data_IF_618759288297
#
_entry.id   IF_618759288297
#
_cell.length_a   1.000
_cell.length_b   1.000
_cell.length_c   1.000
_cell.angle_alpha   90.00
_cell.angle_beta   90.00
_cell.angle_gamma   90.00
#
_symmetry.space_group_name_H-M   'P 1'
#
loop_
_entity.id
_entity.type
_entity.pdbx_description
1 polymer ?
#
# COMPACT_ATOMS: atom_id res chain seq x y z
N UNK A 1 14.25 71.17 -46.65
CA UNK A 1 13.71 69.84 -46.66
C UNK A 1 14.56 68.91 -45.49
N UNK A 2 13.50 68.13 -44.60
CA UNK A 2 14.49 67.08 -43.83
C UNK A 2 13.70 66.20 -44.01
N UNK A 3 14.37 65.19 -44.13
CA UNK A 3 13.23 63.95 -44.06
C UNK A 3 13.92 63.15 -43.00
N UNK A 4 12.34 62.89 -42.20
CA UNK A 4 13.07 62.22 -41.00
C UNK A 4 12.85 60.82 -41.26
N UNK A 5 13.53 59.40 -41.05
CA UNK A 5 13.67 58.23 -41.30
C UNK A 5 13.04 57.47 -39.87
N UNK A 6 11.93 57.23 -40.18
CA UNK A 6 11.30 56.68 -38.47
C UNK A 6 11.94 55.40 -39.09
N UNK A 7 13.11 54.62 -38.04
CA UNK A 7 13.17 53.16 -38.16
C UNK A 7 12.52 52.70 -37.11
N UNK A 8 11.61 51.23 -37.76
CA UNK A 8 10.67 51.08 -37.07
C UNK A 8 11.64 49.65 -36.38
N UNK A 9 11.81 49.94 -34.96
CA UNK A 9 12.05 48.41 -34.16
C UNK A 9 11.60 47.93 -34.16
N UNK A 10 11.52 46.45 -34.52
CA UNK A 10 10.50 45.38 -34.75
C UNK A 10 11.45 44.53 -33.45
N UNK A 11 11.06 44.90 -32.15
CA UNK A 11 11.01 43.97 -30.83
C UNK A 11 10.58 42.63 -31.39
N UNK A 12 11.24 41.94 -31.78
CA UNK A 12 10.93 40.25 -31.53
C UNK A 12 10.93 40.11 -30.36
N UNK A 13 9.05 39.79 -29.74
CA UNK A 13 9.18 39.22 -28.76
C UNK A 13 9.38 37.68 -29.00
N UNK A 14 10.16 37.10 -27.96
CA UNK A 14 10.68 35.38 -28.08
C UNK A 14 9.57 35.26 -26.91
N UNK A 15 9.03 34.38 -27.62
CA UNK A 15 7.91 34.02 -26.31
C UNK A 15 8.54 32.37 -26.42
N UNK A 16 8.86 32.59 -24.90
CA UNK A 16 9.91 31.18 -24.21
C UNK A 16 8.57 30.52 -24.41
N UNK A 17 8.31 29.28 -24.50
CA UNK A 17 6.89 28.20 -24.78
C UNK A 17 8.04 27.20 -23.16
N UNK A 18 7.99 27.47 -22.45
CA UNK A 18 8.30 26.55 -21.22
C UNK A 18 7.27 25.39 -21.31
N UNK A 19 7.94 24.30 -22.10
CA UNK A 19 7.37 23.22 -21.71
C UNK A 19 7.28 22.47 -20.08
N UNK A 20 6.42 22.83 -19.36
CA UNK A 20 6.24 22.33 -18.26
C UNK A 20 5.58 20.77 -18.07
N UNK A 21 7.04 19.74 -18.55
CA UNK A 21 6.70 18.58 -18.69
C UNK A 21 6.11 18.26 -17.03
N UNK A 22 5.01 18.21 -16.63
CA UNK A 22 4.17 17.44 -15.58
C UNK A 22 5.10 16.11 -15.73
N UNK A 23 5.71 15.66 -15.04
CA UNK A 23 6.46 14.51 -15.09
C UNK A 23 5.21 13.61 -13.60
N UNK A 24 4.12 13.22 -14.12
CA UNK A 24 3.10 12.55 -13.00
C UNK A 24 3.74 11.16 -12.70
N UNK A 25 4.70 11.00 -11.82
CA UNK A 25 4.73 10.22 -10.67
C UNK A 25 3.96 9.62 -10.79
N UNK A 26 3.81 7.99 -10.80
CA UNK A 26 2.54 7.28 -10.60
C UNK A 26 2.89 6.84 -9.30
N UNK A 27 2.10 7.48 -8.52
CA UNK A 27 2.53 7.42 -6.83
C UNK A 27 0.92 6.13 -7.10
N UNK A 28 1.56 4.84 -6.10
CA UNK A 28 0.19 3.90 -5.69
C UNK A 28 -0.33 4.66 -5.12
N UNK A 29 -1.65 4.08 -4.75
CA UNK A 29 -2.63 4.33 -3.78
C UNK A 29 -2.57 3.54 -2.06
N UNK A 30 -2.22 4.15 -1.43
CA UNK A 30 -2.20 3.49 -0.38
C UNK A 30 -3.76 3.20 0.92
N UNK A 31 -3.73 2.31 0.91
CA UNK A 31 -5.19 1.79 1.13
C UNK A 31 -4.81 1.55 2.71
N UNK A 32 -5.24 1.99 3.66
CA UNK A 32 -5.82 1.70 4.69
C UNK A 32 -6.66 1.43 5.46
N UNK A 33 -6.60 0.13 6.31
CA UNK A 33 -8.06 -0.57 6.74
C UNK A 33 -7.94 -1.29 8.14
N UNK A 34 -8.55 -1.09 8.95
CA UNK A 34 -8.83 -1.64 9.99
C UNK A 34 -9.86 -2.95 10.42
N UNK A 35 -9.14 -4.51 10.92
CA UNK A 35 -9.73 -5.33 10.82
C UNK A 35 -10.13 -5.60 12.21
N UNK A 36 -11.81 -5.16 12.06
CA UNK A 36 -12.17 -5.44 13.06
C UNK A 36 -13.83 -6.70 13.37
N UNK A 37 -13.43 -7.53 14.02
CA UNK A 37 -14.05 -8.77 14.37
C UNK A 37 -15.62 -8.48 15.15
N UNK A 38 -16.35 -9.30 14.54
CA UNK A 38 -17.78 -8.73 14.78
C UNK A 38 -17.87 -9.02 16.73
N UNK A 39 -19.02 -8.85 17.17
CA UNK A 39 -18.79 -8.94 18.40
C UNK A 39 -19.62 -10.63 18.58
N UNK A 40 -18.21 -11.47 19.93
CA UNK A 40 -18.90 -13.43 19.85
C UNK A 40 -17.51 -13.69 18.76
N UNK A 41 -17.25 -13.29 17.42
CA UNK A 41 -16.55 -13.58 16.68
C UNK A 41 -14.65 -13.32 16.48
N UNK A 42 -14.01 -14.44 16.61
CA UNK A 42 -13.14 -14.63 16.46
C UNK A 42 -11.88 -14.64 14.90
N UNK A 43 -12.83 -14.67 14.05
CA UNK A 43 -12.40 -14.25 12.63
C UNK A 43 -13.33 -13.40 11.50
N UNK A 44 -12.67 -12.53 11.02
CA UNK A 44 -12.79 -11.38 10.45
C UNK A 44 -12.12 -11.99 8.96
N UNK A 45 -12.76 -11.03 7.72
CA UNK A 45 -12.32 -11.85 6.31
C UNK A 45 -12.76 -10.17 5.49
N UNK A 46 -11.87 -10.29 4.79
CA UNK A 46 -11.52 -8.45 4.16
C UNK A 46 -11.40 -9.19 2.16
N UNK A 47 -11.69 -8.31 1.53
CA UNK A 47 -12.04 -8.97 -0.01
C UNK A 47 -11.86 -7.20 -0.79
N UNK A 48 -10.54 -7.64 -1.55
CA UNK A 48 -10.13 -6.63 -2.66
C UNK A 48 -9.81 -7.10 -3.70
N UNK A 49 -9.22 -5.53 -4.58
CA UNK A 49 -8.50 -5.75 -5.73
C UNK A 49 -7.41 -5.03 -5.32
N UNK A 50 -6.00 -4.92 -5.72
CA UNK A 50 -4.99 -4.50 -6.04
C UNK A 50 -5.02 -4.17 -7.67
N UNK A 51 -5.37 -2.64 -7.57
CA UNK A 51 -5.64 -2.49 -9.25
C UNK A 51 -4.31 -1.77 -9.82
N UNK A 52 -3.25 -1.42 -9.09
CA UNK A 52 -2.03 -1.51 -9.39
C UNK A 52 -0.82 -2.12 -8.58
N UNK A 53 0.50 -2.67 -8.96
CA UNK A 53 1.06 -3.00 -8.92
C UNK A 53 1.60 -1.91 -7.46
N UNK A 54 1.83 -0.65 -7.47
CA UNK A 54 2.34 -0.02 -6.92
C UNK A 54 1.41 0.58 -5.49
N UNK A 55 -0.17 -0.03 -5.97
CA UNK A 55 -0.43 0.57 -4.54
C UNK A 55 -0.24 -0.73 -3.49
N UNK A 56 -0.69 0.13 -2.24
CA UNK A 56 0.20 -0.51 -1.23
C UNK A 56 -1.56 -1.10 -0.42
N UNK A 57 -2.07 -2.06 -0.24
CA UNK A 57 -3.11 -2.64 0.78
C UNK A 57 -2.67 -2.95 2.58
N UNK A 58 -3.04 -1.72 2.94
CA UNK A 58 -2.49 -2.55 4.23
C UNK A 58 -3.50 -2.34 5.60
N UNK A 59 -3.75 -3.47 6.72
CA UNK A 59 -4.94 -4.15 7.21
C UNK A 59 -4.25 -4.54 8.49
N UNK A 60 -4.71 -3.69 9.71
CA UNK A 60 -4.46 -3.81 10.46
C UNK A 60 -5.37 -3.80 12.13
N UNK A 61 -4.98 -4.53 12.78
CA UNK A 61 -5.86 -5.01 14.00
C UNK A 61 -4.20 -5.19 15.53
N UNK A 62 -5.51 -4.80 16.61
CA UNK A 62 -4.84 -4.99 17.75
C UNK A 62 -5.16 -6.23 18.70
N UNK A 63 -4.00 -6.75 18.69
CA UNK A 63 -3.92 -8.18 19.54
C UNK A 63 -3.25 -8.34 20.95
N UNK A 64 -3.22 -8.93 22.08
CA UNK A 64 -2.66 -9.76 22.95
C UNK A 64 -1.75 -10.40 22.56
N UNK A 65 -0.57 -10.29 23.63
CA UNK A 65 0.13 -11.65 23.53
C UNK A 65 -0.22 -12.49 23.79
N UNK A 66 -0.24 -13.80 23.98
CA UNK A 66 -0.59 -14.97 24.18
C UNK A 66 -1.56 -15.84 23.05
N UNK A 67 -1.96 -14.71 22.30
CA UNK A 67 -3.12 -15.04 21.54
C UNK A 67 -2.58 -16.07 20.12
N UNK A 68 -3.30 -17.23 19.50
CA UNK A 68 -2.60 -17.51 18.49
C UNK A 68 -3.59 -17.60 16.95
N UNK A 69 -2.61 -16.10 16.04
CA UNK A 69 -3.11 -15.42 14.84
C UNK A 69 -3.22 -16.84 13.96
N UNK A 70 -3.67 -16.70 12.89
CA UNK A 70 -3.89 -17.15 12.06
C UNK A 70 -4.40 -16.05 10.66
N UNK A 71 -3.48 -15.98 9.82
CA UNK A 71 -4.02 -14.98 8.62
C UNK A 71 -3.47 -15.80 7.28
N UNK A 72 -4.71 -16.10 6.51
CA UNK A 72 -4.88 -16.33 4.97
C UNK A 72 -5.02 -15.59 3.91
N UNK A 73 -4.45 -15.73 2.98
CA UNK A 73 -4.46 -15.11 1.66
C UNK A 73 -4.90 -15.98 0.61
N UNK A 74 -6.37 -15.71 -0.19
CA UNK A 74 -6.75 -16.70 -1.07
C UNK A 74 -6.75 -15.72 -2.22
N UNK A 75 -6.48 -15.94 -3.12
CA UNK A 75 -6.41 -15.52 -4.43
C UNK A 75 -6.04 -16.32 -5.99
N UNK A 76 -7.09 -15.94 -6.80
CA UNK A 76 -6.86 -16.77 -7.89
C UNK A 76 -5.74 -16.66 -8.85
N UNK A 77 -5.13 -15.56 -8.86
CA UNK A 77 -3.47 -15.88 -8.84
C UNK A 77 -2.19 -16.57 -8.32
N UNK A 78 -1.17 -16.90 -8.86
CA UNK A 78 -0.34 -17.36 -8.61
C UNK A 78 0.37 -16.74 -7.39
N UNK A 79 1.06 -17.71 -6.13
CA UNK A 79 1.47 -17.07 -5.13
C UNK A 79 2.58 -16.56 -5.50
N UNK A 80 3.75 -16.53 -6.60
CA UNK A 80 5.08 -15.88 -7.22
C UNK A 80 3.65 -14.35 -7.27
N UNK A 81 2.77 -14.14 -7.81
CA UNK A 81 2.43 -12.35 -8.42
C UNK A 81 1.80 -11.83 -7.21
N UNK A 82 1.33 -12.33 -6.24
CA UNK A 82 1.01 -11.85 -4.93
C UNK A 82 1.20 -12.57 -3.43
N UNK A 83 1.47 -12.00 -2.45
CA UNK A 83 1.66 -12.67 -1.21
C UNK A 83 1.56 -11.99 0.06
N UNK A 84 1.50 -12.39 1.69
CA UNK A 84 1.41 -11.82 2.39
C UNK A 84 2.76 -11.19 2.98
N UNK A 85 2.47 -10.04 3.59
CA UNK A 85 3.69 -9.64 4.35
C UNK A 85 2.60 -9.10 6.15
N UNK A 86 3.74 -9.98 7.20
CA UNK A 86 3.02 -9.69 8.25
C UNK A 86 4.19 -8.59 9.52
N UNK A 87 3.34 -7.35 9.54
CA UNK A 87 4.64 -6.83 10.25
C UNK A 87 4.10 -6.83 12.18
N UNK A 88 4.77 -7.42 13.05
CA UNK A 88 4.64 -7.26 14.25
C UNK A 88 5.22 -6.56 15.33
N UNK A 89 5.29 -6.09 16.30
CA UNK A 89 5.82 -5.77 17.53
C UNK A 89 6.73 -6.91 18.50
N UNK A 90 8.01 -6.93 18.01
CA UNK A 90 8.61 -8.05 18.77
C UNK A 90 9.24 -7.60 20.56
N UNK A 91 9.75 -6.66 20.64
CA UNK A 91 10.12 -5.65 21.85
C UNK A 91 9.59 -4.12 22.06
N UNK A 92 9.82 -4.09 23.28
CA UNK A 92 9.08 -3.32 23.94
C UNK A 92 10.08 -1.83 23.46
N UNK A 93 10.95 -2.14 23.12
CA UNK A 93 12.04 -1.20 22.48
C UNK A 93 11.48 -0.55 21.08
N UNK A 94 10.71 -1.29 20.36
CA UNK A 94 10.02 -0.91 19.24
C UNK A 94 10.81 -1.56 18.10
N UNK A 95 11.33 -2.53 18.56
CA UNK A 95 11.82 -3.69 17.31
C UNK A 95 10.57 -4.53 16.36
N UNK A 96 10.32 -4.87 15.32
CA UNK A 96 9.30 -5.12 14.70
C UNK A 96 9.88 -6.82 13.92
N UNK A 97 9.28 -7.51 13.65
CA UNK A 97 9.57 -9.08 13.50
C UNK A 97 8.50 -8.66 11.70
N UNK A 98 8.91 -9.07 10.58
CA UNK A 98 8.46 -9.34 9.46
C UNK A 98 8.52 -10.68 8.85
N UNK A 99 7.25 -11.06 9.01
CA UNK A 99 7.09 -12.32 7.79
C UNK A 99 6.22 -12.24 6.75
N UNK A 100 7.45 -13.01 5.70
CA UNK A 100 6.63 -12.43 4.09
C UNK A 100 6.94 -13.68 3.27
N UNK A 101 6.70 -13.56 2.18
CA UNK A 101 6.15 -14.98 1.11
C UNK A 101 5.41 -15.94 1.30
N UNK A 102 4.47 -15.73 1.96
CA UNK A 102 3.58 -16.99 2.47
C UNK A 102 2.12 -16.02 1.90
N UNK A 103 1.25 -17.14 1.75
CA UNK A 103 -0.57 -16.41 1.90
C UNK A 103 -1.10 -17.22 3.29
N UNK A 104 -0.49 -17.87 3.84
CA UNK A 104 -0.43 -18.64 5.20
C UNK A 104 0.34 -18.73 6.32
N UNK A 105 -0.15 -17.57 7.34
CA UNK A 105 1.28 -17.61 8.43
C UNK A 105 0.19 -17.87 9.81
N UNK A 106 0.29 -18.75 10.39
CA UNK A 106 0.03 -19.13 12.16
C UNK A 106 1.17 -19.29 13.17
N UNK A 107 0.89 -18.48 14.30
CA UNK A 107 1.50 -17.89 15.01
C UNK A 107 0.97 -17.50 16.22
N UNK A 108 1.75 -17.79 17.28
CA UNK A 108 1.52 -17.12 18.87
C UNK A 108 2.52 -15.26 19.05
N UNK A 109 1.10 -14.55 19.40
CA UNK A 109 1.48 -13.27 19.50
C UNK A 109 2.67 -12.93 20.49
N UNK A 110 3.72 -12.47 19.99
CA UNK A 110 4.76 -12.56 21.19
C UNK A 110 4.42 -11.11 22.24
N UNK A 111 3.47 -10.31 21.66
CA UNK A 111 3.36 -9.12 22.38
C UNK A 111 1.83 -8.75 22.15
N UNK A 112 1.28 -7.78 22.56
CA UNK A 112 0.04 -6.93 22.80
C UNK A 112 0.43 -5.98 22.48
N UNK A 113 -0.32 -5.40 21.09
CA UNK A 113 -0.40 -4.10 20.42
C UNK A 113 -0.88 -3.88 19.05
N UNK A 114 -0.54 -3.32 18.50
CA UNK A 114 -0.80 -3.18 16.84
C UNK A 114 -0.25 -4.31 15.78
N UNK A 115 -1.12 -4.84 14.99
CA UNK A 115 -0.19 -5.99 13.99
C UNK A 115 -0.88 -5.67 12.66
N UNK A 116 0.21 -5.72 11.66
CA UNK A 116 0.02 -4.84 10.14
C UNK A 116 0.43 -5.97 9.27
N UNK A 117 -1.20 -5.95 8.41
CA UNK A 117 -1.06 -7.47 7.17
C UNK A 117 -1.28 -6.16 5.89
N UNK A 118 -0.17 -6.70 5.03
CA UNK A 118 0.22 -5.93 3.86
C UNK A 118 0.03 -7.27 2.79
N UNK A 119 -0.54 -6.58 1.58
CA UNK A 119 -0.49 -7.55 0.22
C UNK A 119 0.42 -6.60 -0.47
N UNK A 120 1.63 -7.72 -0.67
CA UNK A 120 2.57 -7.98 -1.59
C UNK A 120 2.07 -8.03 -3.05
N UNK A 121 1.86 -7.72 -3.74
CA UNK A 121 1.54 -7.95 -5.29
C UNK A 121 3.15 -6.93 -6.62
N UNK A 122 3.16 -8.29 -7.04
CA UNK A 122 4.12 -7.90 -8.21
C UNK A 122 3.49 -7.63 -9.38
N UNK A 123 1.89 -7.75 -9.78
CA UNK A 123 1.18 -8.10 -10.73
C UNK A 123 0.39 -6.76 -10.27
N UNK A 124 0.10 -6.23 -11.47
CA UNK A 124 -1.97 -5.29 -11.73
C UNK A 124 -2.63 -6.51 -11.52
N UNK A 125 -3.78 -6.27 -11.29
CA UNK A 125 -5.50 -6.42 -11.06
C UNK A 125 -5.21 -7.61 -10.13
N UNK A 126 -4.46 -7.68 -8.88
CA UNK A 126 -4.46 -9.01 -8.23
C UNK A 126 -5.24 -8.93 -7.37
N UNK A 127 -7.24 -9.95 -7.46
CA UNK A 127 -8.24 -10.21 -6.89
C UNK A 127 -7.79 -10.76 -5.07
N UNK A 128 -8.31 -10.23 -4.01
CA UNK A 128 -7.85 -11.58 -3.04
C UNK A 128 -8.97 -11.54 -1.71
N UNK A 129 -8.86 -12.33 -1.16
CA UNK A 129 -9.61 -12.40 0.40
C UNK A 129 -8.68 -12.76 1.29
N UNK A 130 -8.89 -11.45 2.24
CA UNK A 130 -7.82 -12.10 3.82
C UNK A 130 -8.78 -12.49 4.82
N UNK A 131 -8.31 -13.48 5.69
CA UNK A 131 -9.21 -14.31 6.97
C UNK A 131 -8.02 -14.33 7.45
N UNK A 132 -8.43 -13.03 8.50
CA UNK A 132 -8.06 -13.03 10.25
C UNK A 132 -8.60 -13.65 11.31
N UNK A 133 -7.76 -15.05 11.58
CA UNK A 133 -8.53 -15.23 13.10
C UNK A 133 -7.43 -15.42 14.19
N UNK A 134 -8.01 -14.92 15.43
CA UNK A 134 -7.80 -14.20 16.95
C UNK A 134 -7.82 -15.30 17.77
N UNK A 135 -7.51 -16.12 18.20
CA UNK A 135 -8.42 -17.35 19.60
C UNK A 135 -6.88 -17.20 20.62
#
# INVERSE_FOLDING_TARGET
MKKRFYIFGITGILLALAYVTTVFGQKGEVIEQEIRFVRGKSSATVKGVVADRLDSHIFYLTARAGQTMSVTMNSARPMRDAHLVVNFPLTDAGENETLSGKRKYVFTLPRSGKYEIYIEAIRDKIPYTITVTIK
#
